data_IF_163517108789
#
_entry.id   IF_163517108789
#
_cell.length_a   1.000
_cell.length_b   1.000
_cell.length_c   1.000
_cell.angle_alpha   90.00
_cell.angle_beta   90.00
_cell.angle_gamma   90.00
#
_symmetry.space_group_name_H-M   'P 1'
#
loop_
_entity.id
_entity.type
_entity.pdbx_description
1 polymer ?
#
# COMPACT_ATOMS: atom_id res chain seq x y z
N UNK A 1 35.67 8.81 19.63
CA UNK A 1 34.42 9.25 20.01
C UNK A 1 33.53 10.23 18.72
N UNK A 2 32.77 8.89 17.99
CA UNK A 2 32.03 8.81 16.95
C UNK A 2 31.14 8.03 17.13
N UNK A 3 30.27 7.98 18.40
CA UNK A 3 28.84 6.81 18.71
C UNK A 3 27.44 7.86 18.62
N UNK A 4 27.58 9.34 18.86
CA UNK A 4 26.34 9.70 19.36
C UNK A 4 26.30 10.96 18.10
N UNK A 5 26.14 10.80 16.27
CA UNK A 5 25.60 11.58 15.62
C UNK A 5 24.60 10.92 15.20
N UNK A 6 24.49 9.82 14.77
CA UNK A 6 23.00 9.16 14.46
C UNK A 6 22.13 8.85 14.89
N UNK A 7 21.54 9.71 16.28
CA UNK A 7 19.88 10.01 16.51
C UNK A 7 19.56 11.19 16.54
N UNK A 8 20.75 12.37 15.66
CA UNK A 8 20.15 13.99 15.60
C UNK A 8 19.22 13.99 14.35
N UNK A 9 19.40 13.14 13.46
CA UNK A 9 18.93 13.58 11.65
C UNK A 9 17.02 13.29 12.09
N UNK A 10 16.59 12.18 12.65
CA UNK A 10 15.35 12.10 13.06
C UNK A 10 14.26 12.70 13.44
N UNK A 11 15.10 14.40 13.55
CA UNK A 11 13.95 15.67 14.43
C UNK A 11 13.63 16.40 13.41
N UNK A 12 14.46 16.63 12.16
CA UNK A 12 14.79 17.42 11.04
C UNK A 12 13.16 17.86 10.12
N UNK A 13 12.36 17.08 10.41
CA UNK A 13 11.36 17.39 9.26
C UNK A 13 9.89 17.58 10.43
N UNK A 14 10.06 17.57 11.76
CA UNK A 14 9.19 18.30 12.71
C UNK A 14 8.80 19.58 12.89
N UNK A 15 8.93 20.39 12.06
CA UNK A 15 8.94 22.03 12.05
C UNK A 15 8.06 22.62 11.17
N UNK A 16 7.55 21.92 10.30
CA UNK A 16 6.52 22.45 9.45
C UNK A 16 4.82 22.49 10.49
N UNK A 17 4.89 23.27 10.44
CA UNK A 17 2.69 23.69 11.03
C UNK A 17 1.99 22.80 11.47
N UNK A 18 2.05 22.60 12.53
CA UNK A 18 0.63 22.36 13.58
C UNK A 18 -0.17 23.50 13.75
N UNK A 19 -0.78 23.63 12.73
CA UNK A 19 -2.21 24.09 11.96
C UNK A 19 -2.97 23.07 12.39
N UNK A 20 -3.91 23.36 13.59
CA UNK A 20 -4.92 22.39 13.75
C UNK A 20 -5.50 21.29 12.72
N UNK A 21 -5.74 20.13 13.52
CA UNK A 21 -6.43 19.02 12.45
C UNK A 21 -7.41 19.24 12.10
N UNK A 22 -7.83 19.69 11.23
CA UNK A 22 -9.04 20.27 10.09
C UNK A 22 -9.94 18.42 9.52
N UNK A 23 -10.84 19.18 9.82
CA UNK A 23 -11.94 17.72 8.57
C UNK A 23 -12.23 19.15 7.64
N UNK A 24 -12.15 19.00 6.73
CA UNK A 24 -12.93 18.86 5.03
C UNK A 24 -13.98 18.31 4.80
N UNK A 25 -14.97 18.75 4.26
CA UNK A 25 -16.37 18.15 3.46
C UNK A 25 -16.61 18.57 2.32
N UNK A 26 -16.41 18.15 1.29
CA UNK A 26 -17.10 18.90 0.27
C UNK A 26 -16.97 17.86 -0.98
N UNK A 27 -17.04 18.42 -1.90
CA UNK A 27 -16.78 18.13 -3.13
C UNK A 27 -14.48 18.03 -3.60
N UNK A 28 -14.28 17.32 -4.03
CA UNK A 28 -12.64 17.58 -4.08
C UNK A 28 -12.81 17.55 -5.50
N UNK A 29 -11.79 18.58 -5.69
CA UNK A 29 -11.59 18.99 -7.12
C UNK A 29 -10.03 18.21 -7.28
N UNK A 30 -9.81 17.52 -8.20
CA UNK A 30 -8.59 17.02 -8.13
C UNK A 30 -7.48 18.16 -9.02
N UNK A 31 -7.24 19.14 -8.10
CA UNK A 31 -6.32 20.02 -8.51
C UNK A 31 -4.80 19.60 -8.21
N UNK A 32 -4.09 19.33 -9.49
CA UNK A 32 -3.01 18.89 -10.69
C UNK A 32 -1.68 18.56 -10.02
N UNK A 33 -1.83 17.25 -9.61
CA UNK A 33 -0.73 16.49 -9.74
C UNK A 33 -0.21 16.15 -10.99
N UNK A 34 0.31 16.85 -11.62
CA UNK A 34 0.49 16.52 -13.41
C UNK A 34 1.32 15.13 -13.33
N UNK A 35 0.14 14.54 -13.77
CA UNK A 35 0.05 12.85 -14.10
C UNK A 35 0.74 12.86 -15.59
N UNK A 36 2.20 13.51 -16.12
CA UNK A 36 2.38 13.69 -17.33
C UNK A 36 3.94 12.51 -17.72
N UNK A 37 4.26 11.70 -16.56
CA UNK A 37 5.82 11.93 -16.60
C UNK A 37 5.82 10.33 -15.77
N UNK A 38 4.60 9.77 -16.01
CA UNK A 38 5.01 8.23 -15.47
C UNK A 38 5.73 6.96 -15.99
N UNK A 39 6.39 6.93 -17.17
CA UNK A 39 7.21 6.22 -17.87
C UNK A 39 8.19 5.03 -16.45
N UNK A 40 8.32 6.00 -16.12
CA UNK A 40 10.13 5.85 -15.51
C UNK A 40 9.99 5.64 -14.22
N UNK A 41 9.33 5.32 -13.44
CA UNK A 41 9.36 4.69 -12.04
C UNK A 41 9.46 3.51 -11.80
N UNK A 42 8.81 2.82 -12.32
CA UNK A 42 9.18 1.08 -12.78
C UNK A 42 10.69 0.62 -12.81
N UNK A 43 11.03 1.64 -13.84
CA UNK A 43 12.51 1.70 -14.42
C UNK A 43 13.78 2.35 -13.49
N UNK A 44 13.23 2.99 -12.98
CA UNK A 44 14.85 4.17 -12.27
C UNK A 44 15.39 3.04 -10.94
N UNK A 45 15.20 2.11 -10.83
CA UNK A 45 15.89 0.97 -9.78
C UNK A 45 17.06 0.33 -11.33
N UNK A 46 17.12 0.73 -12.32
CA UNK A 46 17.88 0.01 -13.96
C UNK A 46 18.86 1.20 -13.41
N UNK A 47 20.31 0.80 -12.69
CA UNK A 47 21.46 0.49 -13.43
C UNK A 47 22.78 -0.02 -11.98
N UNK A 48 22.34 -1.39 -11.35
CA UNK A 48 23.42 -2.01 -10.66
C UNK A 48 23.39 -3.51 -11.70
N UNK A 49 24.87 -3.33 -12.36
CA UNK A 49 25.51 -3.92 -13.48
C UNK A 49 25.64 -5.32 -12.60
N UNK A 50 25.01 -5.68 -11.57
CA UNK A 50 25.25 -6.83 -10.99
C UNK A 50 24.14 -8.00 -11.71
N UNK A 51 25.03 -9.54 -11.42
CA UNK A 51 24.89 -10.39 -12.33
C UNK A 51 23.08 -10.41 -11.89
N UNK A 52 22.28 -10.24 -12.93
CA UNK A 52 20.83 -10.75 -13.18
C UNK A 52 20.51 -12.08 -12.79
N UNK A 53 20.58 -12.67 -11.99
CA UNK A 53 19.66 -13.89 -11.42
C UNK A 53 18.43 -13.57 -11.11
N UNK A 54 17.44 -14.46 -11.63
CA UNK A 54 16.59 -15.08 -11.96
C UNK A 54 15.77 -15.92 -11.07
N UNK A 55 15.16 -16.04 -10.11
CA UNK A 55 14.74 -17.25 -9.59
C UNK A 55 13.43 -17.55 -9.86
N UNK A 56 12.87 -18.33 -10.76
CA UNK A 56 12.02 -18.44 -11.78
C UNK A 56 11.19 -19.96 -10.66
N UNK A 57 10.83 -19.52 -9.94
CA UNK A 57 9.55 -20.79 -9.78
C UNK A 57 8.31 -20.78 -10.12
N UNK A 58 7.62 -22.43 -10.26
CA UNK A 58 6.32 -22.14 -11.19
C UNK A 58 6.20 -23.68 -10.66
N UNK A 59 5.13 -23.41 -9.82
CA UNK A 59 4.05 -23.99 -9.35
C UNK A 59 2.79 -24.23 -9.28
N UNK A 60 1.68 -25.52 -9.55
CA UNK A 60 0.45 -25.44 -9.58
C UNK A 60 0.01 -24.65 -8.17
N UNK A 61 -1.07 -23.90 -8.76
CA UNK A 61 -1.83 -23.07 -7.76
C UNK A 61 -2.70 -23.92 -7.22
N UNK A 62 -2.88 -25.45 -7.96
CA UNK A 62 -3.99 -26.38 -6.88
C UNK A 62 -3.21 -26.90 -5.69
N UNK A 63 -1.71 -26.49 -5.52
CA UNK A 63 -1.25 -27.27 -4.60
C UNK A 63 -1.06 -26.23 -3.73
N UNK A 64 -1.30 -24.94 -3.79
CA UNK A 64 -0.70 -24.07 -3.10
C UNK A 64 -2.03 -23.35 -2.52
N UNK A 65 -2.31 -23.33 -1.00
CA UNK A 65 -3.12 -22.41 0.05
C UNK A 65 -3.13 -21.35 0.52
N UNK A 66 -2.05 -20.77 0.06
CA UNK A 66 -1.57 -19.60 1.02
C UNK A 66 0.08 -19.16 0.29
N UNK A 67 0.26 -17.63 0.47
CA UNK A 67 1.43 -17.14 0.02
C UNK A 67 2.16 -16.57 0.92
N UNK A 68 3.07 -16.45 1.23
CA UNK A 68 4.07 -15.90 2.68
C UNK A 68 5.42 -15.32 1.94
N UNK A 69 5.50 -13.91 2.05
CA UNK A 69 6.48 -13.49 1.48
C UNK A 69 7.26 -12.36 2.51
N UNK A 70 8.65 -12.66 3.30
CA UNK A 70 9.50 -11.59 3.48
C UNK A 70 10.66 -10.97 3.01
N UNK A 71 10.52 -9.73 3.47
CA UNK A 71 11.84 -9.01 2.38
C UNK A 71 11.96 -7.84 4.02
N UNK A 72 13.57 -8.07 4.11
CA UNK A 72 14.48 -6.75 4.56
C UNK A 72 14.08 -5.39 3.65
N UNK A 73 14.12 -5.74 2.34
CA UNK A 73 14.01 -4.38 1.38
C UNK A 73 14.01 -5.01 0.03
N UNK A 74 13.14 -3.87 -0.31
CA UNK A 74 12.81 -3.91 -2.04
C UNK A 74 11.49 -3.99 -2.61
N UNK A 75 11.44 -4.32 -3.36
CA UNK A 75 9.77 -4.43 -4.49
C UNK A 75 9.46 -5.50 -4.76
N UNK A 76 7.66 -5.60 -4.46
CA UNK A 76 6.60 -6.69 -4.62
C UNK A 76 6.23 -6.12 -5.82
N UNK A 77 5.58 -6.60 -6.90
CA UNK A 77 4.92 -6.56 -7.39
C UNK A 77 3.81 -8.07 -7.99
N UNK A 78 2.58 -8.13 -6.91
CA UNK A 78 1.36 -9.04 -7.40
C UNK A 78 0.67 -8.73 -8.33
N UNK A 79 0.23 -10.01 -9.49
CA UNK A 79 -0.70 -9.59 -10.30
C UNK A 79 -1.05 -10.92 -10.46
N UNK A 80 -2.48 -10.90 -11.16
CA UNK A 80 -2.94 -11.74 -12.05
C UNK A 80 -2.52 -12.20 -13.36
N UNK A 81 -2.98 -13.27 -14.22
CA UNK A 81 -2.30 -14.28 -15.13
C UNK A 81 -3.31 -14.83 -15.69
N UNK A 82 -3.83 -14.85 -16.78
CA UNK A 82 -4.01 -16.05 -17.94
C UNK A 82 -3.23 -17.27 -17.88
N UNK A 83 -2.87 -17.60 -16.61
CA UNK A 83 -1.80 -18.86 -15.87
C UNK A 83 -2.78 -19.99 -14.97
N UNK A 84 -2.33 -21.22 -15.21
CA UNK A 84 -2.88 -22.16 -14.15
C UNK A 84 -1.77 -22.54 -12.83
N UNK A 85 -0.40 -22.11 -12.80
CA UNK A 85 0.64 -21.93 -11.60
C UNK A 85 0.84 -20.40 -11.48
N UNK A 86 1.18 -20.56 -10.40
CA UNK A 86 1.96 -19.37 -9.56
C UNK A 86 3.36 -19.24 -9.91
N UNK A 87 3.53 -18.49 -10.62
CA UNK A 87 4.90 -17.81 -11.18
C UNK A 87 5.51 -16.31 -10.63
N UNK A 88 6.91 -16.82 -9.63
CA UNK A 88 7.93 -16.97 -9.00
C UNK A 88 8.79 -16.21 -9.49
N UNK A 89 9.32 -14.50 -10.89
CA UNK A 89 10.06 -14.06 -10.86
C UNK A 89 10.74 -13.27 -10.10
N UNK A 90 12.33 -13.47 -9.07
CA UNK A 90 12.92 -12.66 -8.58
C UNK A 90 13.96 -11.97 -9.31
N UNK A 91 14.28 -10.64 -8.90
CA UNK A 91 15.73 -9.99 -9.44
C UNK A 91 16.22 -9.10 -7.97
N UNK A 92 17.80 -9.99 -8.48
CA UNK A 92 18.72 -9.59 -7.01
C UNK A 92 19.60 -10.33 -6.74
N UNK A 93 20.15 -10.68 -5.74
CA UNK A 93 21.30 -11.27 -5.79
C UNK A 93 20.71 -12.37 -4.68
N UNK A 94 20.91 -13.72 -5.35
CA UNK A 94 20.53 -15.21 -5.33
C UNK A 94 20.72 -15.57 -4.20
N UNK A 95 21.64 -15.11 -3.23
CA UNK A 95 22.21 -15.69 -1.97
C UNK A 95 20.74 -15.39 -1.21
N UNK A 96 20.40 -14.81 -1.32
CA UNK A 96 20.00 -13.58 0.16
C UNK A 96 17.72 -13.87 -0.44
N UNK A 97 17.41 -14.46 -1.46
CA UNK A 97 16.17 -14.91 -2.02
C UNK A 97 16.40 -16.53 -1.64
N UNK A 98 15.54 -16.78 -1.24
CA UNK A 98 15.07 -18.25 -0.88
C UNK A 98 13.69 -18.70 -1.09
N UNK A 99 13.49 -19.48 -1.42
CA UNK A 99 11.91 -20.24 -2.25
C UNK A 99 11.47 -21.46 -1.25
N UNK A 100 10.50 -21.99 -1.06
CA UNK A 100 10.26 -22.85 -0.27
C UNK A 100 8.80 -23.88 -0.32
N UNK A 101 8.18 -24.78 -0.75
CA UNK A 101 6.60 -25.27 -0.63
C UNK A 101 6.64 -26.02 0.75
N UNK A 102 5.83 -25.45 2.11
CA UNK A 102 5.63 -26.52 3.15
C UNK A 102 4.50 -26.46 3.43
N UNK A 103 3.69 -27.41 3.10
CA UNK A 103 1.92 -28.04 3.65
C UNK A 103 1.20 -27.26 2.74
N UNK A 104 1.68 -26.77 1.33
CA UNK A 104 0.77 -25.86 0.70
C UNK A 104 0.84 -24.74 0.97
N UNK A 105 2.08 -24.06 1.35
CA UNK A 105 2.38 -22.80 1.40
C UNK A 105 3.78 -22.58 0.70
N UNK A 106 3.32 -21.51 -0.23
CA UNK A 106 4.50 -21.04 -0.66
C UNK A 106 5.29 -20.22 0.14
N UNK A 107 6.28 -19.91 0.55
CA UNK A 107 7.29 -19.20 1.16
C UNK A 107 8.28 -18.37 0.48
N UNK A 108 8.58 -17.19 0.54
CA UNK A 108 9.45 -16.25 -0.31
C UNK A 108 10.19 -15.58 0.96
N UNK A 109 11.15 -15.86 0.76
CA UNK A 109 12.21 -15.21 1.84
C UNK A 109 12.90 -14.48 1.03
N UNK A 110 13.50 -12.89 1.46
CA UNK A 110 14.83 -12.63 1.29
C UNK A 110 15.17 -11.58 2.14
N UNK A 111 16.48 -12.10 2.79
CA UNK A 111 17.23 -11.63 4.14
C UNK A 111 18.64 -11.33 3.48
N UNK A 112 18.81 -9.73 3.80
CA UNK A 112 20.00 -9.59 3.15
C UNK A 112 20.71 -10.43 5.08
N UNK A 113 22.31 -10.75 4.22
CA UNK A 113 23.26 -11.28 5.02
C UNK A 113 23.54 -10.64 6.08
N UNK A 114 24.29 -8.86 5.65
CA UNK A 114 24.71 -7.83 6.39
C UNK A 114 24.15 -6.73 5.82
N UNK A 115 23.84 -5.73 6.64
CA UNK A 115 23.66 -4.01 6.69
C UNK A 115 24.40 -3.23 5.62
N UNK A 116 25.55 -3.77 5.39
CA UNK A 116 26.59 -3.57 4.26
C UNK A 116 25.58 -3.74 2.95
N UNK A 117 24.95 -4.37 2.41
CA UNK A 117 24.46 -5.48 1.61
C UNK A 117 23.49 -4.52 0.79
N UNK A 118 23.01 -3.63 1.52
CA UNK A 118 21.43 -2.71 1.40
C UNK A 118 21.60 -2.48 -0.40
N UNK A 119 22.34 -2.34 -0.94
CA UNK A 119 22.82 -1.85 -1.99
C UNK A 119 22.18 -2.91 -3.23
N UNK A 120 21.29 -4.12 -3.39
CA UNK A 120 21.08 -4.57 -4.45
C UNK A 120 19.32 -4.56 -4.14
N UNK A 121 18.60 -3.70 -4.38
CA UNK A 121 17.31 -3.58 -4.62
C UNK A 121 16.57 -4.86 -5.20
N UNK A 122 16.14 -5.74 -4.49
CA UNK A 122 15.47 -7.00 -4.81
C UNK A 122 14.23 -6.63 -5.25
N UNK A 123 13.70 -7.16 -6.85
CA UNK A 123 12.37 -7.16 -7.22
C UNK A 123 11.69 -8.30 -7.39
N UNK A 124 10.47 -8.83 -6.88
CA UNK A 124 9.92 -10.04 -6.59
C UNK A 124 8.42 -9.61 -7.64
N UNK A 125 7.74 -10.32 -8.50
CA UNK A 125 6.82 -10.67 -8.99
C UNK A 125 6.15 -11.91 -9.34
N UNK A 126 5.52 -11.63 -8.46
CA UNK A 126 4.29 -12.79 -8.33
C UNK A 126 3.29 -12.64 -9.44
N UNK A 127 3.16 -13.84 -10.18
CA UNK A 127 1.80 -13.92 -11.24
C UNK A 127 1.00 -14.87 -10.34
N UNK A 128 -0.24 -14.94 -10.07
CA UNK A 128 -1.16 -16.06 -10.01
C UNK A 128 -2.12 -15.87 -10.69
N UNK A 129 -2.67 -17.01 -10.97
CA UNK A 129 -4.17 -17.27 -11.89
C UNK A 129 -5.42 -16.30 -11.30
N UNK A 130 -5.97 -15.89 -12.17
CA UNK A 130 -7.32 -15.06 -11.60
C UNK A 130 -8.22 -16.23 -10.38
N UNK A 131 -8.09 -16.83 -10.51
CA UNK A 131 -9.04 -17.63 -9.47
C UNK A 131 -8.35 -18.48 -8.41
N UNK A 132 -7.18 -17.83 -8.24
CA UNK A 132 -6.48 -18.59 -6.73
C UNK A 132 -7.12 -18.44 -5.83
N UNK A 133 -7.87 -16.79 -5.27
CA UNK A 133 -8.73 -16.88 -3.74
C UNK A 133 -8.22 -17.47 -3.05
N UNK A 134 -6.98 -17.12 -2.29
CA UNK A 134 -6.73 -17.50 -0.98
C UNK A 134 -5.92 -16.02 -0.68
N UNK A 135 -5.36 -16.91 0.56
CA UNK A 135 -4.47 -15.66 1.81
C UNK A 135 -3.36 -15.27 1.25
N UNK A 136 -2.93 -14.11 0.98
CA UNK A 136 -1.43 -13.86 1.08
C UNK A 136 -0.90 -12.89 2.00
N UNK A 137 0.56 -13.34 2.61
CA UNK A 137 1.07 -12.83 3.53
C UNK A 137 2.18 -11.97 2.96
N UNK A 138 2.46 -10.70 3.21
CA UNK A 138 3.51 -9.81 3.21
C UNK A 138 4.10 -9.17 3.91
N UNK A 139 5.63 -9.54 4.03
CA UNK A 139 6.18 -8.48 5.39
C UNK A 139 7.38 -7.87 4.79
N UNK A 140 7.21 -6.42 4.42
CA UNK A 140 8.62 -5.87 3.78
C UNK A 140 9.07 -4.50 4.89
N UNK A 141 10.66 -4.96 5.03
CA UNK A 141 11.42 -3.84 6.08
C UNK A 141 11.15 -2.33 5.63
N UNK A 142 11.65 -2.58 3.72
CA UNK A 142 11.56 -0.98 3.14
C UNK A 142 11.51 -1.30 1.71
N UNK A 143 10.51 -0.53 1.15
CA UNK A 143 10.31 -0.46 -0.12
C UNK A 143 9.05 -0.71 -0.63
N UNK A 144 8.47 -0.82 -1.73
CA UNK A 144 7.15 -1.22 -2.44
C UNK A 144 6.51 -2.17 -2.63
N UNK A 145 5.25 -2.28 -2.19
CA UNK A 145 4.52 -3.22 -2.67
C UNK A 145 3.16 -2.86 -3.00
N UNK A 146 3.10 -3.38 -4.60
CA UNK A 146 2.00 -3.47 -5.89
C UNK A 146 1.33 -4.63 -5.75
N UNK A 147 -0.52 -4.41 -5.79
CA UNK A 147 -1.03 -5.42 -5.86
C UNK A 147 -2.15 -4.94 -7.37
N UNK A 148 -2.26 -5.71 -8.32
CA UNK A 148 -2.85 -5.33 -9.79
C UNK A 148 -3.44 -6.31 -9.72
N UNK A 149 -5.25 -6.06 -10.16
CA UNK A 149 -5.51 -7.30 -11.10
C UNK A 149 -6.16 -8.70 -10.07
N UNK A 150 -5.93 -8.65 -9.06
CA UNK A 150 -6.33 -9.99 -7.98
C UNK A 150 -7.52 -9.97 -7.29
N UNK A 151 -7.51 -11.61 -6.92
CA UNK A 151 -8.55 -11.80 -6.58
C UNK A 151 -8.32 -12.79 -5.44
N UNK A 152 -8.66 -12.12 -3.89
CA UNK A 152 -8.19 -12.94 -2.94
C UNK A 152 -9.24 -13.19 -1.50
N UNK A 153 -9.09 -14.01 -0.79
CA UNK A 153 -9.53 -14.33 0.37
C UNK A 153 -9.28 -13.14 1.86
N UNK A 154 -8.06 -13.44 1.68
CA UNK A 154 -7.16 -12.23 2.36
C UNK A 154 -5.83 -11.66 2.22
N UNK A 155 -5.76 -10.74 2.61
CA UNK A 155 -4.57 -10.12 2.13
C UNK A 155 -4.16 -9.15 3.56
N UNK A 156 -2.93 -9.79 4.28
CA UNK A 156 -2.12 -9.51 5.19
C UNK A 156 -1.08 -8.86 4.99
N UNK A 157 -0.86 -7.13 4.84
CA UNK A 157 0.38 -6.30 4.47
C UNK A 157 1.12 -5.94 5.26
N UNK A 158 2.44 -6.33 5.90
CA UNK A 158 3.08 -5.48 6.48
C UNK A 158 4.23 -4.14 6.12
N UNK A 159 4.56 -3.52 5.73
CA UNK A 159 5.11 -2.73 4.98
C UNK A 159 6.35 -1.07 6.19
N UNK A 160 7.72 -1.59 6.73
CA UNK A 160 7.93 -0.21 7.70
C UNK A 160 8.09 0.55 6.89
N UNK A 161 9.19 0.38 5.72
CA UNK A 161 8.85 1.99 5.27
C UNK A 161 9.12 2.03 3.50
N UNK A 162 8.05 2.50 2.97
CA UNK A 162 7.86 2.68 1.47
C UNK A 162 6.50 3.29 1.29
N UNK A 163 5.84 2.24 -0.03
CA UNK A 163 4.74 2.84 -0.50
C UNK A 163 3.71 1.25 -0.58
N UNK A 164 2.92 1.60 -0.40
CA UNK A 164 1.91 0.11 -0.59
C UNK A 164 0.75 1.04 -1.94
N UNK A 165 0.42 -0.02 -2.75
CA UNK A 165 -0.47 0.39 -4.03
C UNK A 165 -1.58 -1.17 -4.04
N UNK A 166 -2.07 -1.02 -4.13
CA UNK A 166 -3.73 -1.14 -4.26
C UNK A 166 -4.44 -1.16 -5.23
N UNK A 167 -4.75 -1.37 -6.14
CA UNK A 167 -5.27 -1.08 -7.50
C UNK A 167 -6.82 -1.36 -7.75
N UNK A 168 -7.64 -0.58 -8.47
CA UNK A 168 -9.08 -0.83 -8.49
C UNK A 168 -9.32 -2.18 -8.83
N UNK A 169 -9.12 -3.35 -9.40
CA UNK A 169 -9.38 -4.21 -10.01
C UNK A 169 -9.09 -5.36 -8.72
N UNK A 170 -8.11 -4.70 -7.95
CA UNK A 170 -7.97 -6.20 -6.94
C UNK A 170 -9.70 -6.27 -5.21
N UNK A 171 -9.87 -6.98 -5.60
CA UNK A 171 -11.07 -7.81 -5.25
C UNK A 171 -10.36 -8.72 -3.84
N UNK A 172 -11.46 -8.58 -2.52
CA UNK A 172 -10.54 -9.23 -1.29
C UNK A 172 -11.63 -9.14 -0.35
N UNK A 173 -12.39 -10.58 0.36
CA UNK A 173 -12.64 -10.49 1.65
C UNK A 173 -11.87 -9.95 3.15
N UNK A 174 -10.33 -10.24 3.38
CA UNK A 174 -10.40 -9.24 3.95
C UNK A 174 -9.07 -8.65 3.57
N UNK A 175 -8.50 -7.34 4.06
CA UNK A 175 -7.37 -6.68 3.77
C UNK A 175 -6.87 -5.90 5.04
N UNK A 176 -5.82 -6.29 5.39
CA UNK A 176 -5.28 -5.42 6.75
C UNK A 176 -3.55 -5.23 6.23
N UNK A 177 -3.61 -3.43 6.31
CA UNK A 177 -2.46 -3.14 6.21
C UNK A 177 -1.93 -2.31 7.32
N UNK A 178 -0.87 -3.01 7.37
CA UNK A 178 0.27 -2.27 8.55
C UNK A 178 1.49 -1.42 8.36
N UNK A 179 1.74 0.00 8.14
CA UNK A 179 2.84 0.58 7.55
C UNK A 179 3.56 1.62 8.77
N UNK A 180 5.01 1.76 8.85
CA UNK A 180 5.26 2.05 9.63
C UNK A 180 5.63 3.80 9.11
N UNK A 181 5.94 3.99 8.14
CA UNK A 181 6.31 5.13 7.45
C UNK A 181 6.34 5.27 5.85
N UNK A 182 5.44 6.01 5.53
CA UNK A 182 5.05 5.94 4.13
C UNK A 182 4.23 6.38 3.11
N UNK A 183 3.91 6.09 2.40
CA UNK A 183 2.36 6.19 1.72
C UNK A 183 1.30 5.01 1.21
N UNK A 184 0.01 4.87 1.84
CA UNK A 184 -0.86 4.08 1.16
C UNK A 184 -1.84 4.86 0.15
N UNK A 185 -1.68 4.10 -0.56
CA UNK A 185 -3.13 4.11 -2.02
C UNK A 185 -3.88 2.74 -1.83
N UNK A 186 -4.98 2.93 -1.97
CA UNK A 186 -6.06 1.88 -2.34
C UNK A 186 -7.18 2.79 -3.12
N UNK A 187 -7.19 1.97 -3.98
CA UNK A 187 -8.37 2.40 -4.95
C UNK A 187 -8.77 0.81 -5.20
N UNK A 188 -10.23 0.81 -4.88
CA UNK A 188 -11.27 -0.47 -5.13
C UNK A 188 -12.60 -0.75 -5.37
N UNK A 189 -12.71 -1.50 -6.61
CA UNK A 189 -14.08 -1.33 -7.05
C UNK A 189 -15.15 -1.88 -6.25
N UNK A 190 -14.65 -3.40 -4.92
CA UNK A 190 -15.32 -3.65 -4.42
C UNK A 190 -14.64 -4.51 -2.98
N UNK A 191 -15.08 -3.52 -1.99
CA UNK A 191 -14.60 -4.21 -0.30
C UNK A 191 -15.66 -4.74 0.63
N UNK A 192 -15.16 -5.60 1.22
CA UNK A 192 -15.85 -5.83 2.83
C UNK A 192 -15.10 -5.25 3.72
N UNK A 193 -14.03 -6.26 4.87
CA UNK A 193 -13.29 -5.84 5.60
C UNK A 193 -12.13 -5.49 5.23
N UNK A 194 -11.97 -4.43 5.63
CA UNK A 194 -10.72 -3.24 5.40
C UNK A 194 -10.09 -2.65 6.63
N UNK A 195 -8.77 -3.02 7.35
CA UNK A 195 -8.27 -2.35 8.46
C UNK A 195 -6.83 -1.65 7.47
N UNK A 196 -6.62 -0.45 8.30
CA UNK A 196 -5.98 0.13 7.36
C UNK A 196 -5.32 0.75 8.79
N UNK A 197 -3.61 0.86 9.12
CA UNK A 197 -3.21 1.45 10.32
C UNK A 197 -1.20 2.14 9.85
N UNK A 198 -1.23 3.07 9.71
CA UNK A 198 -0.35 4.01 9.52
C UNK A 198 0.47 4.58 10.75
N UNK A 199 1.89 4.69 10.83
CA UNK A 199 2.20 5.55 11.72
C UNK A 199 2.50 7.10 11.28
N UNK A 200 3.13 6.77 10.56
CA UNK A 200 3.78 8.07 9.69
C UNK A 200 3.45 8.62 8.42
N UNK A 201 2.82 9.15 7.93
CA UNK A 201 2.70 9.49 6.43
C UNK A 201 1.25 9.67 5.49
N UNK A 202 1.17 9.46 4.31
CA UNK A 202 -0.51 9.65 3.76
C UNK A 202 -1.12 8.52 3.34
N UNK A 203 -2.38 8.70 3.71
CA UNK A 203 -3.29 7.56 3.21
C UNK A 203 -4.19 7.92 2.51
N UNK A 204 -4.15 7.49 0.83
CA UNK A 204 -5.46 7.84 -0.08
C UNK A 204 -6.02 6.93 -0.22
N UNK A 205 -7.54 6.36 -0.06
CA UNK A 205 -8.77 5.39 0.17
C UNK A 205 -9.96 6.11 -0.36
N UNK A 206 -9.94 5.23 -2.24
CA UNK A 206 -10.78 5.04 -2.76
C UNK A 206 -11.50 4.23 -2.95
N UNK A 207 -12.97 3.84 -2.23
CA UNK A 207 -13.65 2.81 -2.37
C UNK A 207 -14.56 3.13 -3.37
N UNK A 208 -15.16 2.33 -4.60
CA UNK A 208 -16.32 2.24 -5.34
C UNK A 208 -17.52 1.39 -4.12
N UNK A 209 -17.47 0.56 -3.73
CA UNK A 209 -18.55 0.21 -3.26
C UNK A 209 -17.81 0.03 -1.56
N UNK A 210 -18.48 0.26 -0.48
CA UNK A 210 -18.52 -0.57 0.62
C UNK A 210 -19.47 -1.15 1.30
N UNK A 211 -18.91 -2.59 1.50
CA UNK A 211 -20.71 -3.58 1.70
C UNK A 211 -20.08 -3.46 3.54
N UNK A 212 -18.99 -3.77 4.07
CA UNK A 212 -18.99 -4.15 5.33
C UNK A 212 -18.72 -3.00 6.28
N UNK A 213 -17.45 -3.52 6.58
CA UNK A 213 -16.63 -2.26 8.01
C UNK A 213 -15.32 -1.96 7.36
N UNK A 214 -14.68 -0.49 7.49
CA UNK A 214 -13.86 -0.19 7.17
C UNK A 214 -12.98 0.59 8.16
N UNK A 215 -11.90 0.23 8.63
CA UNK A 215 -11.36 0.71 9.81
C UNK A 215 -9.76 1.21 9.03
N UNK A 216 -9.87 2.71 9.36
CA UNK A 216 -8.49 3.33 9.38
C UNK A 216 -8.02 4.12 10.33
N UNK A 217 -6.79 4.21 10.48
CA UNK A 217 -5.97 5.00 11.48
C UNK A 217 -4.82 6.01 10.84
N UNK A 218 -4.53 6.68 10.84
CA UNK A 218 -3.05 7.37 10.23
C UNK A 218 -2.80 8.03 11.71
N UNK A 219 -1.48 7.69 12.17
CA UNK A 219 -1.31 7.96 13.69
C UNK A 219 -0.70 9.75 13.17
N UNK A 220 0.27 9.91 12.15
CA UNK A 220 0.43 11.01 11.42
C UNK A 220 0.75 11.16 10.41
N UNK A 221 -0.10 12.30 9.78
CA UNK A 221 -0.03 12.80 8.96
C UNK A 221 -1.21 12.67 7.85
N UNK A 222 -1.80 12.98 6.76
CA UNK A 222 -3.26 13.18 6.22
C UNK A 222 -4.06 12.02 5.49
N UNK A 223 -4.73 11.89 5.86
CA UNK A 223 -5.91 10.92 5.08
C UNK A 223 -6.78 11.47 4.56
N UNK A 224 -6.99 11.02 3.61
CA UNK A 224 -7.86 11.21 2.68
C UNK A 224 -8.57 9.89 2.24
N UNK A 225 -10.27 10.36 2.40
CA UNK A 225 -11.03 8.92 1.96
C UNK A 225 -11.94 9.67 0.76
N UNK A 226 -11.77 9.49 -0.58
CA UNK A 226 -12.63 9.86 -1.69
C UNK A 226 -13.77 8.93 -2.39
N UNK A 227 -14.62 8.94 -2.79
CA UNK A 227 -15.92 7.84 -3.38
C UNK A 227 -16.05 8.41 -4.72
N UNK A 228 -16.76 7.66 -5.15
CA UNK A 228 -17.35 8.40 -6.91
C UNK A 228 -18.81 9.03 -6.94
N UNK A 229 -18.83 10.21 -7.07
CA UNK A 229 -19.85 11.61 -6.68
C UNK A 229 -21.63 10.60 -7.29
N UNK A 230 -21.41 9.76 -8.46
CA UNK A 230 -22.28 8.81 -8.87
C UNK A 230 -22.86 7.67 -8.24
N UNK A 231 -21.83 7.07 -7.12
CA UNK A 231 -22.00 6.18 -6.14
C UNK A 231 -23.03 6.50 -4.92
N UNK A 232 -22.87 7.97 -4.40
CA UNK A 232 -23.23 8.67 -3.10
C UNK A 232 -23.66 7.43 -2.28
N UNK A 233 -22.59 6.96 -1.16
CA UNK A 233 -22.92 5.67 -0.96
C UNK A 233 -23.46 5.95 0.63
N UNK A 234 -24.79 5.72 0.74
CA UNK A 234 -25.42 5.83 2.39
C UNK A 234 -24.15 4.98 2.95
N UNK A 235 -23.63 5.69 3.94
CA UNK A 235 -22.40 4.91 4.47
C UNK A 235 -22.23 5.81 5.83
N UNK A 236 -22.19 5.27 7.12
CA UNK A 236 -21.61 5.62 8.12
C UNK A 236 -20.44 5.98 8.45
N UNK A 237 -19.59 7.30 9.20
CA UNK A 237 -18.79 7.90 9.20
C UNK A 237 -18.65 7.66 10.83
N UNK A 238 -17.73 7.06 11.50
CA UNK A 238 -17.59 7.67 12.88
C UNK A 238 -15.69 7.77 12.40
N UNK A 239 -15.59 9.24 12.69
CA UNK A 239 -14.53 10.03 12.88
C UNK A 239 -13.58 10.40 14.20
N UNK A 240 -12.50 9.92 13.87
CA UNK A 240 -11.39 11.01 15.10
C UNK A 240 -10.75 11.36 14.58
N UNK A 241 -10.18 12.99 15.41
CA UNK A 241 -9.18 13.96 14.98
C UNK A 241 -8.51 13.94 16.67
N UNK A 242 -7.70 13.47 16.53
CA UNK A 242 -6.78 14.12 17.93
C UNK A 242 -7.30 13.06 18.80
N UNK A 243 -6.84 13.50 20.10
CA UNK A 243 -7.41 12.98 21.21
C UNK A 243 -9.11 13.51 21.63
N UNK A 244 -9.31 14.27 20.47
CA UNK A 244 -11.10 14.87 20.59
C UNK A 244 -11.93 13.32 19.53
N UNK A 245 -12.79 12.97 20.66
CA UNK A 245 -13.84 12.27 19.49
C UNK A 245 -14.99 13.32 18.98
N UNK A 246 -14.70 13.62 17.73
CA UNK A 246 -15.41 14.50 17.11
C UNK A 246 -16.01 13.31 16.20
N UNK A 247 -17.55 13.00 16.61
CA UNK A 247 -18.27 12.25 16.05
C UNK A 247 -18.79 12.88 14.77
N UNK A 248 -19.04 12.90 13.65
CA UNK A 248 -19.53 13.40 12.37
C UNK A 248 -20.36 12.14 12.08
N UNK A 249 -21.37 12.01 12.39
CA UNK A 249 -22.47 11.25 11.80
C UNK A 249 -23.23 11.77 10.38
N UNK A 250 -22.91 10.89 9.38
CA UNK A 250 -23.33 11.33 7.80
C UNK A 250 -24.51 10.61 7.34
N UNK A 251 -25.67 10.89 7.36
CA UNK A 251 -26.98 10.55 6.81
C UNK A 251 -27.81 9.49 7.61
N UNK A 252 -28.98 10.17 8.10
CA UNK A 252 -29.85 9.09 9.14
C UNK A 252 -30.67 8.33 7.88
N UNK A 253 -30.94 8.34 6.55
CA UNK A 253 -31.21 7.13 5.50
C UNK A 253 -30.38 7.18 4.81
N UNK A 254 -29.25 6.60 5.59
CA UNK A 254 -28.08 5.33 4.91
C UNK A 254 -28.74 3.84 5.48
N UNK A 255 -29.27 3.54 4.05
CA UNK A 255 -29.69 2.10 4.58
C UNK A 255 -27.93 1.20 5.03
N UNK A 256 -28.42 0.13 5.73
CA UNK A 256 -27.21 -0.59 6.26
C UNK A 256 -26.24 -1.35 5.67
N UNK A 257 -25.19 -0.50 4.32
CA UNK A 257 -24.22 -1.22 3.81
C UNK A 257 -23.04 -0.92 4.44
N UNK A 258 -22.64 -0.39 4.97
CA UNK A 258 -21.00 -0.47 5.63
C UNK A 258 -20.77 0.87 6.43
N UNK A 259 -20.13 0.63 7.04
CA UNK A 259 -19.07 1.85 8.44
C UNK A 259 -17.92 1.76 7.98
N UNK A 260 -17.31 3.52 7.84
CA UNK A 260 -15.77 3.92 7.89
C UNK A 260 -16.11 4.16 9.12
N UNK A 261 -14.76 3.53 9.97
CA UNK A 261 -14.04 4.49 11.33
C UNK A 261 -13.02 4.96 10.52
N UNK A 262 -12.44 6.33 10.41
CA UNK A 262 -11.69 6.84 10.09
C UNK A 262 -10.81 7.93 11.62
N UNK A 263 -9.30 7.68 11.68
CA UNK A 263 -8.57 8.01 12.99
C UNK A 263 -7.36 8.92 12.45
N UNK A 264 -7.40 10.13 12.85
CA UNK A 264 -6.03 10.67 12.13
C UNK A 264 -6.08 11.50 13.99
N UNK A 265 -4.43 11.24 14.38
CA UNK A 265 -4.05 11.17 15.71
C UNK A 265 -2.95 12.45 14.94
N UNK A 266 -2.52 13.28 14.69
CA UNK A 266 -2.03 14.35 14.00
C UNK A 266 -2.20 14.70 12.62
N UNK A 267 -2.64 15.48 11.75
CA UNK A 267 -2.76 15.94 10.28
C UNK A 267 -4.08 16.45 9.95
N UNK A 268 -4.57 15.93 8.88
CA UNK A 268 -5.74 16.14 7.96
C UNK A 268 -6.68 14.82 7.92
N UNK A 269 -7.63 15.12 7.70
CA UNK A 269 -8.82 14.45 7.22
C UNK A 269 -9.85 15.28 5.65
N UNK A 270 -9.81 14.54 5.28
CA UNK A 270 -10.27 14.72 4.02
C UNK A 270 -11.40 13.48 3.71
N UNK A 271 -12.83 14.06 3.49
CA UNK A 271 -13.84 13.46 3.03
C UNK A 271 -14.33 14.25 1.69
N UNK A 272 -14.55 13.22 1.03
CA UNK A 272 -15.52 13.77 -0.77
C UNK A 272 -15.71 13.11 -1.65
N UNK A 273 -16.60 13.39 -2.58
CA UNK A 273 -16.53 12.84 -3.65
C UNK A 273 -15.56 13.35 -4.79
N UNK A 274 -15.57 12.62 -5.69
CA UNK A 274 -15.14 12.45 -6.72
C UNK A 274 -15.75 12.32 -8.06
N UNK A 275 -15.40 12.76 -9.43
CA UNK A 275 -15.72 11.96 -10.96
C UNK A 275 -15.40 10.90 -11.16
N UNK A 276 -16.06 10.30 -12.11
CA UNK A 276 -15.72 9.04 -12.59
C UNK A 276 -13.99 9.09 -13.45
N UNK A 277 -14.02 10.14 -14.19
CA UNK A 277 -12.74 10.49 -14.56
C UNK A 277 -11.60 10.35 -13.96
N UNK A 278 -12.15 11.59 -12.76
CA UNK A 278 -10.96 11.53 -11.53
C UNK A 278 -10.40 9.80 -10.88
N UNK A 279 -11.78 9.36 -10.61
CA UNK A 279 -11.58 8.20 -9.75
C UNK A 279 -10.74 6.86 -10.71
N UNK A 280 -11.23 7.28 -12.12
CA UNK A 280 -10.54 6.20 -13.46
C UNK A 280 -8.73 6.62 -13.00
N UNK A 281 -8.85 7.64 -13.85
CA UNK A 281 -7.32 8.62 -13.41
C UNK A 281 -6.58 7.68 -11.79
N UNK A 282 -7.35 8.27 -10.69
CA UNK A 282 -6.82 7.58 -9.60
C UNK A 282 -6.17 6.35 -9.55
N UNK A 283 -7.11 5.37 -9.95
CA UNK A 283 -7.00 3.94 -10.39
C UNK A 283 -5.99 3.11 -11.21
N UNK A 284 -5.31 4.47 -12.15
CA UNK A 284 -4.18 4.21 -13.17
C UNK A 284 -3.37 5.02 -11.85
N UNK A 285 -2.98 4.41 -11.19
CA UNK A 285 -1.52 5.22 -10.27
C UNK A 285 -0.40 5.02 -10.79
N UNK A 286 -0.34 6.61 -11.32
CA UNK A 286 0.93 6.76 -12.15
C UNK A 286 1.22 7.87 -10.72
N UNK A 287 2.60 7.72 -10.66
CA UNK A 287 2.40 8.35 -9.06
C UNK A 287 3.67 9.70 -9.00
N UNK A 288 4.16 10.11 -8.63
CA UNK A 288 4.76 11.34 -9.03
C UNK A 288 6.23 11.21 -8.49
N UNK A 289 7.38 12.18 -9.17
CA UNK A 289 8.78 11.75 -8.49
C UNK A 289 9.14 12.16 -7.24
N UNK A 290 8.23 13.06 -6.46
CA UNK A 290 8.84 13.77 -5.41
C UNK A 290 8.78 13.04 -3.95
N UNK A 291 8.02 12.40 -3.65
CA UNK A 291 7.90 11.61 -2.71
C UNK A 291 8.96 10.16 -2.65
N UNK A 292 9.54 9.83 -4.26
CA UNK A 292 10.56 8.88 -4.32
C UNK A 292 12.40 9.88 -4.35
N UNK A 293 11.93 10.54 -4.70
CA UNK A 293 13.65 11.54 -4.64
C UNK A 293 13.56 12.13 -3.13
N UNK A 294 12.53 12.50 -2.15
CA UNK A 294 12.92 12.29 -1.10
C UNK A 294 13.29 10.97 -0.03
N UNK A 295 12.50 9.98 -0.57
CA UNK A 295 13.15 8.54 0.16
C UNK A 295 14.41 8.24 -0.70
N UNK A 296 14.97 9.04 -1.49
CA UNK A 296 16.26 8.35 -2.26
C UNK A 296 17.32 9.58 -1.87
N UNK A 297 17.13 10.80 -1.36
CA UNK A 297 18.27 11.89 -0.77
C UNK A 297 17.53 10.80 0.69
N UNK A 298 16.73 10.80 1.90
CA UNK A 298 16.83 9.64 2.75
C UNK A 298 18.07 8.69 2.55
N UNK A 299 18.14 7.97 1.49
CA UNK A 299 19.02 7.02 1.59
C UNK A 299 20.33 6.85 1.07
N UNK A 300 20.51 8.16 0.57
CA UNK A 300 21.68 8.30 0.02
C UNK A 300 22.96 9.00 1.00
N UNK A 301 21.93 10.06 2.34
CA UNK A 301 22.66 9.87 3.20
C UNK A 301 23.18 9.22 4.19
#
# INVERSE_FOLDING_TARGET
>A
MIKKILSVIFIGILAFGITGCDVKFGSMNYEDYNIEDIGEIVNLSNKSKDKEISLDLKEDAKNINSIDIKMDSGSIEFKSGDVNSIEVIAKGNKESIKSDIKNGKLIIENREKKMSDISAETEITVTIPKNFNKDINVSIGAGVAIFKDISLNKLDLYNGVGLTVINKEVSSTEINISQGVGGIFVVMNKTNNINISQEVGQILFYPKEINNKIDIENKIGDLRIGYLKENNPKINYKIRLGKENKYIKQDENALEKGEIKARVNIGNLEIGTMSKEEFEEAGFVNFNMDYIKMMNEILEE
#
